data_IF_966310498568
#
_entry.id   IF_966310498568
#
_cell.length_a   1.000
_cell.length_b   1.000
_cell.length_c   1.000
_cell.angle_alpha   90.00
_cell.angle_beta   90.00
_cell.angle_gamma   90.00
#
_symmetry.space_group_name_H-M   'P 1'
#
loop_
_entity.id
_entity.type
_entity.pdbx_description
1 polymer ?
#
# COMPACT_ATOMS: atom_id res chain seq x y z
N UNK A 1 0.99 -3.01 20.95
CA UNK A 1 -0.39 -2.09 20.72
C UNK A 1 0.04 -1.33 21.36
N UNK A 2 -0.43 0.05 21.26
CA UNK A 2 -0.61 0.84 22.14
C UNK A 2 -0.98 1.28 22.94
N UNK A 3 -0.99 1.34 24.51
CA UNK A 3 -1.25 1.77 25.58
C UNK A 3 -2.71 2.54 25.82
N UNK A 4 -2.63 2.80 24.60
CA UNK A 4 -4.08 4.13 25.19
C UNK A 4 -4.73 4.34 23.38
N UNK A 5 -4.88 3.01 23.23
CA UNK A 5 -5.09 2.57 21.99
C UNK A 5 -6.70 3.49 21.65
N UNK A 6 -7.61 2.91 23.57
CA UNK A 6 -9.24 3.65 23.58
C UNK A 6 -9.53 4.67 23.48
N UNK A 7 -8.58 5.64 24.64
CA UNK A 7 -8.70 6.97 24.13
C UNK A 7 -8.19 7.92 22.70
N UNK A 8 -7.49 6.70 21.88
CA UNK A 8 -7.15 7.69 20.48
C UNK A 8 -8.62 7.40 19.75
N UNK A 9 -9.42 6.11 20.23
CA UNK A 9 -10.14 5.27 18.80
C UNK A 9 -11.57 6.95 19.88
N UNK A 10 -11.94 6.62 20.80
CA UNK A 10 -12.76 7.68 21.74
C UNK A 10 -12.55 9.52 21.03
N UNK A 11 -11.11 9.76 20.70
CA UNK A 11 -11.02 11.01 20.31
C UNK A 11 -11.21 10.94 18.88
N UNK A 12 -10.94 9.84 18.11
CA UNK A 12 -11.54 9.72 16.55
C UNK A 12 -12.76 10.14 16.63
N UNK A 13 -13.56 9.08 17.79
CA UNK A 13 -15.13 9.38 17.12
C UNK A 13 -15.53 10.48 17.68
N UNK A 14 -15.20 11.30 19.16
CA UNK A 14 -15.99 12.11 19.13
C UNK A 14 -15.25 13.85 18.27
N UNK A 15 -14.03 13.97 17.19
CA UNK A 15 -14.07 14.66 16.13
C UNK A 15 -14.85 14.50 15.05
N UNK A 16 -14.89 13.49 15.01
CA UNK A 16 -16.04 12.49 13.74
C UNK A 16 -15.07 12.46 12.38
N UNK A 17 -13.69 11.83 12.69
CA UNK A 17 -12.82 11.14 12.36
C UNK A 17 -12.88 10.28 11.43
N UNK A 18 -12.71 10.07 10.27
CA UNK A 18 -12.84 8.46 9.07
C UNK A 18 -11.76 7.85 9.57
N UNK A 19 -11.73 6.85 10.72
CA UNK A 19 -10.75 6.01 10.92
C UNK A 19 -10.41 4.92 9.69
N UNK A 20 -9.34 4.78 9.61
CA UNK A 20 -8.33 3.79 8.76
C UNK A 20 -7.82 2.70 9.74
N UNK A 21 -7.69 1.67 9.63
CA UNK A 21 -6.89 0.74 10.73
C UNK A 21 -6.06 -0.41 9.68
N UNK A 22 -4.99 -0.53 9.78
CA UNK A 22 -3.94 -1.27 9.13
C UNK A 22 -3.43 -2.03 10.57
N UNK A 23 -3.39 -3.85 10.76
CA UNK A 23 -3.37 -3.98 11.75
C UNK A 23 -2.53 -5.69 11.30
N UNK A 24 -2.27 -6.16 12.41
CA UNK A 24 -1.81 -7.86 12.24
C UNK A 24 -2.77 -8.41 12.67
N UNK A 25 -3.79 -8.07 13.82
CA UNK A 25 -4.87 -8.94 13.56
C UNK A 25 -4.87 -9.52 15.36
N UNK A 26 -3.72 -9.69 15.51
CA UNK A 26 -3.36 -10.63 16.99
C UNK A 26 -4.01 -10.55 17.94
N UNK A 27 -3.94 -8.69 18.55
CA UNK A 27 -4.50 -8.29 19.81
C UNK A 27 -5.79 -8.11 19.54
N UNK A 28 -6.32 -8.25 17.91
CA UNK A 28 -8.09 -7.29 17.75
C UNK A 28 -8.79 -8.16 18.66
N UNK A 29 -9.07 -8.00 19.82
CA UNK A 29 -9.86 -8.27 20.73
C UNK A 29 -12.32 -8.33 20.43
N UNK A 30 -13.44 -8.34 20.66
CA UNK A 30 -14.39 -8.06 20.50
C UNK A 30 -14.45 -6.89 21.44
N UNK A 31 -13.87 -6.51 22.07
CA UNK A 31 -14.21 -5.23 22.84
C UNK A 31 -13.76 -3.67 21.94
N UNK A 32 -12.61 -4.21 21.17
CA UNK A 32 -11.64 -3.45 20.78
C UNK A 32 -12.43 -3.11 19.12
N UNK A 33 -12.99 -4.44 18.42
CA UNK A 33 -13.40 -4.50 17.35
C UNK A 33 -14.81 -3.43 17.40
N UNK A 34 -15.60 -3.64 18.52
CA UNK A 34 -16.78 -2.85 19.04
C UNK A 34 -16.56 -1.21 18.93
N UNK A 35 -15.57 -1.10 19.85
CA UNK A 35 -14.77 0.81 19.48
C UNK A 35 -14.93 1.24 18.38
N UNK A 36 -14.16 0.23 17.54
CA UNK A 36 -13.74 0.63 15.92
C UNK A 36 -15.11 0.95 15.70
N UNK A 37 -15.95 0.39 15.24
CA UNK A 37 -16.96 0.08 14.81
C UNK A 37 -17.89 1.60 15.31
N UNK A 38 -17.90 1.92 16.11
CA UNK A 38 -18.54 3.04 16.27
C UNK A 38 -17.94 4.85 15.83
N UNK A 39 -16.96 4.56 15.15
CA UNK A 39 -16.17 5.55 14.41
C UNK A 39 -16.67 5.70 13.32
N UNK A 40 -16.54 6.57 12.48
CA UNK A 40 -17.09 7.39 11.22
C UNK A 40 -16.70 6.17 9.94
N UNK A 41 -16.86 6.39 9.69
CA UNK A 41 -16.32 5.04 8.04
C UNK A 41 -15.85 4.34 8.44
N UNK A 42 -15.56 3.41 9.50
CA UNK A 42 -14.41 2.89 9.78
C UNK A 42 -14.36 1.75 8.84
N UNK A 43 -12.72 1.39 8.41
CA UNK A 43 -12.00 0.67 7.83
C UNK A 43 -11.01 0.11 7.73
N UNK A 44 -11.11 -1.50 8.52
CA UNK A 44 -9.68 -1.99 8.99
C UNK A 44 -9.28 -3.18 7.82
N UNK A 45 -8.03 -3.32 8.07
CA UNK A 45 -7.37 -4.43 7.22
C UNK A 45 -6.37 -4.83 8.40
N UNK A 46 -6.24 -6.22 8.08
CA UNK A 46 -5.57 -7.46 8.48
C UNK A 46 -4.27 -8.30 7.37
N UNK A 47 -3.50 -8.32 8.14
CA UNK A 47 -2.35 -8.27 7.67
C UNK A 47 -2.06 -9.87 7.24
N UNK A 48 -2.18 -10.51 6.46
CA UNK A 48 -2.21 -12.23 6.38
C UNK A 48 -1.62 -12.51 5.05
N UNK A 49 0.09 -13.35 5.82
CA UNK A 49 1.04 -13.33 4.59
C UNK A 49 1.33 -14.82 3.96
N UNK A 50 0.33 -15.47 4.27
CA UNK A 50 0.00 -17.12 3.99
C UNK A 50 -1.34 -17.69 4.17
N UNK A 51 -1.46 -18.95 3.76
CA UNK A 51 -2.86 -19.49 4.15
C UNK A 51 -2.57 -20.46 4.98
N UNK A 52 -1.10 -20.79 5.64
CA UNK A 52 -1.01 -21.50 6.77
C UNK A 52 -0.34 -20.63 7.91
N UNK A 53 -0.17 -21.31 9.13
CA UNK A 53 0.57 -21.00 10.18
C UNK A 53 1.60 -21.36 9.73
N UNK A 54 2.91 -22.07 8.89
CA UNK A 54 3.92 -22.30 8.76
C UNK A 54 4.85 -21.60 8.11
N UNK A 55 3.41 -20.66 6.65
CA UNK A 55 4.53 -19.26 5.75
C UNK A 55 3.75 -18.18 6.21
N UNK A 56 3.01 -18.11 7.10
CA UNK A 56 2.34 -16.87 7.67
C UNK A 56 3.42 -16.54 8.88
N UNK A 57 3.71 -17.68 9.88
CA UNK A 57 4.93 -17.12 10.74
C UNK A 57 6.12 -17.08 10.15
N UNK A 58 6.39 -18.01 9.42
CA UNK A 58 7.58 -17.81 9.03
C UNK A 58 8.18 -16.18 8.83
N UNK A 59 7.14 -15.90 7.64
CA UNK A 59 7.09 -14.20 7.37
C UNK A 59 7.19 -13.08 8.70
N UNK A 60 6.18 -13.62 9.30
CA UNK A 60 5.68 -12.19 10.77
C UNK A 60 7.05 -12.60 11.60
N UNK A 61 7.33 -14.09 11.73
CA UNK A 61 8.69 -13.91 13.03
C UNK A 61 7.73 -14.60 14.35
N UNK A 62 6.66 -14.77 14.36
CA UNK A 62 5.70 -14.86 15.63
C UNK A 62 5.11 -15.99 15.52
N UNK A 63 5.13 -17.09 16.14
CA UNK A 63 4.34 -18.33 16.56
C UNK A 63 3.03 -18.03 17.24
N UNK A 64 2.23 -18.95 16.79
CA UNK A 64 0.81 -18.46 16.89
C UNK A 64 0.15 -17.05 16.17
N UNK A 65 0.90 -16.18 15.41
CA UNK A 65 0.06 -15.33 14.63
C UNK A 65 -0.89 -15.07 13.67
N UNK A 66 -0.63 -16.61 13.15
CA UNK A 66 -1.49 -16.60 11.94
C UNK A 66 -2.83 -17.36 12.30
N UNK A 67 -2.84 -17.80 14.12
CA UNK A 67 -4.09 -18.19 14.43
C UNK A 67 -4.95 -17.14 15.33
N UNK A 68 -3.66 -16.30 15.40
CA UNK A 68 -3.89 -14.99 16.18
C UNK A 68 -4.84 -13.67 15.30
N UNK A 69 -4.52 -13.76 13.77
CA UNK A 69 -4.94 -12.91 12.89
C UNK A 69 -6.45 -13.20 12.46
N UNK A 70 -6.41 -14.84 12.14
CA UNK A 70 -7.63 -15.10 11.89
C UNK A 70 -8.84 -15.18 12.99
N UNK A 71 -8.46 -14.76 14.52
CA UNK A 71 -9.20 -14.87 15.39
C UNK A 71 -9.75 -13.31 15.22
N UNK A 72 -8.43 -12.50 15.11
CA UNK A 72 -8.68 -11.05 15.32
C UNK A 72 -9.99 -10.41 13.86
N UNK A 73 -9.87 -11.50 12.90
CA UNK A 73 -10.62 -11.09 11.60
C UNK A 73 -12.15 -11.74 12.35
N UNK A 74 -12.42 -12.69 12.72
CA UNK A 74 -13.67 -13.44 13.46
C UNK A 74 -13.99 -12.37 13.90
N UNK A 75 -13.15 -11.77 14.88
CA UNK A 75 -13.68 -10.29 15.90
C UNK A 75 -14.22 -9.35 15.24
N UNK A 76 -13.76 -8.71 13.87
CA UNK A 76 -14.00 -7.92 13.30
C UNK A 76 -15.46 -8.23 12.44
N UNK A 77 -15.38 -9.45 12.22
CA UNK A 77 -16.50 -9.79 11.29
C UNK A 77 -18.11 -9.92 12.30
N UNK A 78 -17.84 -10.34 13.65
CA UNK A 78 -18.63 -10.50 14.11
C UNK A 78 -19.39 -8.81 15.26
N UNK A 79 -18.32 -8.10 15.08
CA UNK A 79 -18.60 -6.87 15.07
C UNK A 79 -19.20 -5.76 13.92
N UNK A 80 -19.34 -6.72 13.13
CA UNK A 80 -19.70 -5.81 11.70
C UNK A 80 -19.23 -5.55 10.82
N UNK A 81 -18.01 -5.16 10.72
CA UNK A 81 -17.09 -5.32 9.98
C UNK A 81 -16.93 -6.10 8.55
N UNK A 82 -16.03 -5.41 7.34
CA UNK A 82 -16.49 -6.71 6.33
C UNK A 82 -14.62 -6.18 5.81
N UNK A 83 -13.39 -6.80 6.48
CA UNK A 83 -12.49 -6.54 6.69
C UNK A 83 -11.34 -6.82 5.10
N UNK A 84 -10.78 -5.63 5.14
CA UNK A 84 -9.86 -6.19 3.60
C UNK A 84 -8.31 -7.05 4.32
N UNK A 85 -8.28 -8.15 3.62
CA UNK A 85 -6.80 -9.05 3.99
C UNK A 85 -5.67 -8.35 2.85
N UNK A 86 -4.42 -8.25 3.36
CA UNK A 86 -3.47 -7.86 2.95
C UNK A 86 -2.69 -8.38 3.00
N UNK A 87 -1.99 -8.93 2.03
CA UNK A 87 -0.78 -9.77 1.90
C UNK A 87 0.22 -9.21 0.92
N UNK A 88 1.50 -9.34 1.72
CA UNK A 88 2.76 -9.15 0.93
C UNK A 88 3.54 -10.48 0.05
N UNK A 89 3.42 -9.87 -1.30
CA UNK A 89 3.85 -11.35 -1.91
C UNK A 89 5.28 -11.27 -1.92
N UNK A 90 5.55 -12.30 -1.82
CA UNK A 90 7.13 -13.34 -1.50
C UNK A 90 7.47 -14.38 -2.54
N UNK A 91 8.60 -14.47 -2.62
CA UNK A 91 8.80 -16.13 -3.15
C UNK A 91 8.14 -17.43 -2.88
N UNK A 92 8.21 -16.88 -1.17
CA UNK A 92 7.85 -18.08 -0.40
C UNK A 92 6.48 -18.52 -0.80
N UNK A 93 5.77 -16.95 -0.73
CA UNK A 93 4.45 -17.38 -0.78
C UNK A 93 3.43 -17.19 -1.74
N UNK A 94 3.74 -16.79 -2.68
CA UNK A 94 3.04 -16.16 -4.09
C UNK A 94 1.95 -17.30 -4.73
N UNK A 95 2.98 -18.61 -4.57
CA UNK A 95 1.73 -20.10 -4.53
C UNK A 95 0.68 -19.99 -3.93
N UNK A 96 0.76 -19.33 -2.74
CA UNK A 96 -0.99 -19.03 -1.93
C UNK A 96 -1.60 -18.06 -2.37
N UNK A 97 -1.70 -17.19 -3.45
CA UNK A 97 -1.98 -16.15 -3.88
C UNK A 97 -3.98 -16.22 -3.82
N UNK A 98 -4.06 -17.68 -4.71
CA UNK A 98 -5.40 -18.02 -4.62
C UNK A 98 -6.03 -18.30 -3.23
N UNK A 99 -5.49 -19.36 -2.57
CA UNK A 99 -5.56 -19.35 -1.51
C UNK A 99 -6.28 -18.49 -0.29
N UNK A 100 -5.48 -17.91 -0.13
CA UNK A 100 -5.55 -16.13 0.62
C UNK A 100 -6.86 -15.71 0.12
N UNK A 101 -7.11 -15.41 -1.23
CA UNK A 101 -8.10 -15.10 -1.89
C UNK A 101 -9.79 -16.67 -1.18
N UNK A 102 -9.32 -17.60 -1.32
CA UNK A 102 -10.82 -18.59 -0.66
C UNK A 102 -10.76 -18.56 0.45
N UNK A 103 -9.75 -17.92 1.24
CA UNK A 103 -9.75 -18.13 2.43
C UNK A 103 -10.22 -16.91 2.79
N UNK A 104 -10.31 -15.69 2.20
CA UNK A 104 -11.07 -14.22 2.72
C UNK A 104 -12.44 -14.21 2.32
N UNK A 105 -12.45 -15.09 1.03
CA UNK A 105 -14.29 -15.37 1.32
C UNK A 105 -14.57 -16.13 2.40
N UNK A 106 -14.37 -17.25 2.85
CA UNK A 106 -14.60 -18.04 3.57
C UNK A 106 -14.90 -16.90 5.37
N UNK A 107 -13.92 -16.18 5.31
CA UNK A 107 -13.72 -14.93 6.30
C UNK A 107 -14.55 -13.71 6.20
N UNK A 108 -15.30 -14.16 4.87
CA UNK A 108 -16.27 -12.93 5.09
C UNK A 108 -16.10 -11.64 4.94
N UNK A 109 -14.81 -11.69 4.08
CA UNK A 109 -13.92 -10.40 3.92
C UNK A 109 -14.81 -9.61 3.18
N UNK A 110 -14.13 -8.31 3.03
CA UNK A 110 -14.46 -7.30 1.73
C UNK A 110 -13.66 -7.42 0.46
N UNK A 111 -12.14 -7.35 0.57
CA UNK A 111 -11.26 -7.48 -0.44
C UNK A 111 -10.02 -8.00 0.55
N UNK A 112 -9.05 -8.44 -0.84
CA UNK A 112 -7.69 -8.93 -0.80
C UNK A 112 -6.90 -7.82 -1.42
N UNK A 113 -5.49 -7.10 -0.48
CA UNK A 113 -5.01 -6.48 -1.55
C UNK A 113 -3.73 -7.25 -1.39
N UNK A 114 -2.77 -7.15 -2.62
CA UNK A 114 -1.67 -8.08 -2.92
C UNK A 114 -0.90 -6.53 -3.10
N UNK A 115 0.28 -6.68 -1.84
CA UNK A 115 1.25 -5.58 -2.29
C UNK A 115 2.56 -6.36 -2.24
N UNK A 116 3.30 -5.54 -3.66
CA UNK A 116 4.25 -5.77 -3.91
C UNK A 116 5.89 -5.54 -2.98
N UNK A 117 6.69 -6.53 -3.00
CA UNK A 117 7.91 -6.03 -1.86
C UNK A 117 8.15 -4.72 -2.36
N UNK A 118 8.61 -3.92 -1.68
CA UNK A 118 9.07 -2.51 -1.75
C UNK A 118 10.34 -2.59 -1.44
N UNK A 119 12.03 -2.50 -2.04
CA UNK A 119 13.10 -2.25 -1.60
C UNK A 119 13.57 -1.33 -0.81
N UNK A 120 12.84 -1.16 0.54
CA UNK A 120 12.69 -0.32 1.27
C UNK A 120 12.47 -0.66 2.96
N UNK A 121 12.89 0.21 4.32
CA UNK A 121 13.05 -0.71 5.27
C UNK A 121 13.33 -2.27 5.55
N UNK A 122 11.95 -2.53 6.21
CA UNK A 122 12.26 -4.36 6.21
C UNK A 122 12.56 -4.99 4.83
N UNK A 123 11.45 -4.21 3.51
CA UNK A 123 11.96 -4.81 2.20
C UNK A 123 13.45 -4.84 2.14
N UNK A 124 14.69 -4.16 2.16
CA UNK A 124 15.49 -3.79 2.06
C UNK A 124 16.60 -5.26 2.44
N UNK A 125 16.48 -5.75 3.66
CA UNK A 125 16.84 -7.01 3.94
C UNK A 125 16.53 -8.25 3.29
N UNK A 126 15.10 -8.15 3.07
CA UNK A 126 14.56 -9.54 2.54
C UNK A 126 14.98 -9.01 1.10
N UNK A 127 15.39 -8.13 0.37
CA UNK A 127 15.59 -8.18 -1.01
C UNK A 127 17.38 -8.35 -1.48
N UNK A 128 17.95 -8.22 0.08
CA UNK A 128 19.63 -8.63 -0.31
C UNK A 128 19.36 -10.45 -0.10
N UNK A 129 18.31 -10.84 0.57
CA UNK A 129 18.52 -12.31 0.52
C UNK A 129 17.22 -12.96 -0.29
N UNK A 130 17.17 -11.86 -1.41
CA UNK A 130 16.74 -12.67 -3.19
C UNK A 130 15.35 -13.32 -2.35
N UNK A 131 14.67 -12.93 -1.06
CA UNK A 131 13.49 -13.30 -1.07
C UNK A 131 12.00 -12.83 -1.67
N UNK A 132 12.22 -11.99 -2.34
CA UNK A 132 11.89 -10.96 -3.46
C UNK A 132 11.34 -11.70 -5.04
N UNK A 133 10.68 -11.01 -5.38
CA UNK A 133 10.14 -11.72 -7.21
C UNK A 133 11.36 -10.91 -8.46
N UNK A 134 11.58 -11.29 -9.12
CA UNK A 134 11.96 -10.43 -10.16
C UNK A 134 11.12 -9.70 -10.99
N UNK A 135 11.41 -8.51 -11.35
CA UNK A 135 10.63 -7.95 -12.09
C UNK A 135 9.48 -8.59 -13.53
N UNK A 136 10.58 -9.64 -13.71
CA UNK A 136 9.71 -10.61 -14.91
C UNK A 136 8.75 -11.04 -14.48
N UNK A 137 8.85 -11.70 -13.25
CA UNK A 137 7.96 -12.79 -12.54
C UNK A 137 6.91 -11.45 -11.56
N UNK A 138 7.11 -10.31 -11.27
CA UNK A 138 6.53 -9.47 -10.93
C UNK A 138 5.48 -8.95 -11.89
N UNK A 139 5.51 -8.83 -12.91
CA UNK A 139 5.23 -8.50 -14.42
C UNK A 139 3.87 -9.69 -15.01
N UNK A 140 4.81 -10.90 -15.16
CA UNK A 140 3.67 -11.97 -15.50
C UNK A 140 2.31 -12.29 -14.30
N UNK A 141 3.03 -12.09 -13.12
CA UNK A 141 2.18 -12.12 -11.99
C UNK A 141 0.86 -11.02 -11.75
N UNK A 142 1.00 -9.86 -11.50
CA UNK A 142 0.16 -8.89 -11.88
C UNK A 142 -0.63 -8.75 -12.79
N UNK A 143 0.09 -9.54 -14.43
CA UNK A 143 -1.28 -9.58 -15.16
C UNK A 143 -1.73 -11.15 -15.19
N UNK A 144 -1.85 -11.94 -14.67
CA UNK A 144 -2.82 -13.15 -14.29
C UNK A 144 -3.46 -12.53 -12.81
N UNK A 145 -2.67 -11.61 -12.14
CA UNK A 145 -3.64 -11.08 -11.04
C UNK A 145 -5.04 -10.30 -11.40
N UNK A 146 -4.64 -9.55 -12.46
CA UNK A 146 -5.40 -8.63 -13.21
C UNK A 146 -6.13 -9.08 -14.55
N UNK A 147 -6.23 -10.54 -15.16
CA UNK A 147 -7.11 -10.84 -16.02
C UNK A 147 -7.39 -11.70 -15.83
N UNK A 148 -6.66 -12.72 -15.09
CA UNK A 148 -7.45 -14.49 -14.74
C UNK A 148 -8.18 -14.41 -13.40
N UNK A 149 -7.08 -13.92 -12.09
CA UNK A 149 -7.66 -14.42 -10.91
C UNK A 149 -8.86 -13.45 -10.26
N UNK A 150 -8.72 -11.91 -11.11
CA UNK A 150 -9.78 -11.24 -10.55
C UNK A 150 -11.24 -11.87 -10.94
N UNK A 151 -11.32 -12.51 -12.24
CA UNK A 151 -12.19 -12.48 -13.29
C UNK A 151 -12.58 -14.39 -11.66
N UNK A 152 -12.53 -14.59 -10.76
CA UNK A 152 -12.59 -16.15 -10.38
C UNK A 152 -12.69 -16.38 -9.43
N UNK A 153 -13.10 -14.59 -9.07
CA UNK A 153 -13.81 -14.50 -7.40
C UNK A 153 -15.06 -13.26 -7.47
N UNK A 154 -16.08 -12.94 -6.76
CA UNK A 154 -16.93 -11.63 -6.41
C UNK A 154 -16.48 -10.81 -5.64
N UNK A 155 -15.08 -11.44 -4.62
CA UNK A 155 -14.31 -10.29 -3.88
C UNK A 155 -13.42 -9.44 -4.36
N UNK A 156 -13.46 -7.92 -4.11
CA UNK A 156 -12.43 -7.60 -4.54
C UNK A 156 -11.38 -7.47 -4.66
N UNK A 157 -10.26 -7.60 -5.27
CA UNK A 157 -8.91 -7.57 -5.20
C UNK A 157 -8.30 -5.91 -5.42
N UNK A 158 -7.16 -5.81 -4.75
CA UNK A 158 -6.33 -4.87 -5.14
C UNK A 158 -4.94 -4.68 -5.30
N UNK A 159 -4.65 -4.73 -6.42
CA UNK A 159 -3.13 -5.32 -6.63
C UNK A 159 -2.26 -3.74 -6.59
N UNK A 160 -1.34 -3.60 -5.83
CA UNK A 160 -0.29 -2.76 -5.90
C UNK A 160 1.12 -3.17 -7.39
N UNK A 161 0.00 -2.58 -8.08
CA UNK A 161 0.55 -2.89 -9.82
C UNK A 161 0.65 -2.01 -10.15
N UNK A 162 1.62 -1.38 -10.57
CA UNK A 162 1.62 -0.13 -11.57
C UNK A 162 0.72 0.31 -12.29
N UNK A 163 -0.50 1.52 -12.30
CA UNK A 163 -1.20 1.88 -13.14
C UNK A 163 -0.96 1.82 -14.76
N UNK A 164 0.27 2.49 -15.29
CA UNK A 164 0.94 1.51 -16.49
C UNK A 164 0.22 0.01 -16.91
N UNK A 165 0.63 -0.54 -16.19
CA UNK A 165 0.26 -2.16 -16.20
C UNK A 165 -1.51 -2.58 -16.51
N UNK A 166 -1.90 -1.84 -15.47
CA UNK A 166 -3.44 -1.77 -15.41
C UNK A 166 -4.58 -1.54 -16.30
N UNK A 167 -4.92 -2.91 -17.24
CA UNK A 167 -5.88 -2.94 -17.80
C UNK A 167 -7.26 -1.70 -17.42
N UNK A 168 -7.92 -1.03 -18.92
CA UNK A 168 -8.78 -0.26 -18.76
C UNK A 168 -9.97 -0.68 -17.57
N UNK A 169 -10.21 -1.93 -17.86
CA UNK A 169 -11.17 -2.72 -17.35
C UNK A 169 -11.07 -2.54 -15.35
N UNK A 170 -10.31 -2.54 -15.39
CA UNK A 170 -9.75 -2.98 -13.43
C UNK A 170 -9.89 -1.22 -13.32
N UNK A 171 -9.10 -0.37 -14.10
CA UNK A 171 -9.36 0.97 -13.78
C UNK A 171 -10.72 2.01 -13.77
N UNK A 172 -11.47 1.80 -14.52
CA UNK A 172 -12.62 2.30 -14.83
C UNK A 172 -14.03 1.61 -14.64
N UNK A 173 -13.97 0.08 -14.88
CA UNK A 173 -15.00 -0.72 -14.85
C UNK A 173 -15.28 -1.09 -12.76
N UNK A 174 -16.58 -1.77 -13.09
CA UNK A 174 -17.42 -1.82 -11.38
C UNK A 174 -17.03 -2.71 -11.18
N UNK A 175 -16.25 -3.82 -11.27
CA UNK A 175 -15.16 -4.67 -10.51
C UNK A 175 -13.41 -4.47 -10.20
N UNK A 176 -13.19 -3.28 -10.79
CA UNK A 176 -12.06 -2.55 -10.75
C UNK A 176 -11.53 -2.62 -9.48
N UNK A 177 -10.16 -2.08 -9.18
CA UNK A 177 -10.10 -1.21 -8.25
C UNK A 177 -9.42 0.72 -8.15
N UNK A 178 -9.58 0.53 -9.15
CA UNK A 178 -9.47 1.83 -9.59
C UNK A 178 -8.25 2.65 -9.67
N UNK A 179 -8.10 3.48 -9.50
CA UNK A 179 -6.75 4.35 -9.52
C UNK A 179 -6.26 4.35 -7.86
N UNK A 180 -6.40 3.68 -7.16
CA UNK A 180 -5.24 3.63 -5.77
C UNK A 180 -4.47 3.90 -5.99
N UNK A 181 -4.58 5.02 -5.96
CA UNK A 181 -2.59 6.17 -5.69
C UNK A 181 -2.73 7.03 -4.12
N UNK A 182 -1.35 6.91 -3.93
CA UNK A 182 -1.24 7.50 -2.65
C UNK A 182 -2.15 9.39 -2.81
N UNK A 183 -2.29 9.61 -1.93
CA UNK A 183 -3.07 11.08 -1.72
C UNK A 183 -1.89 11.72 -1.34
N UNK A 184 -0.87 11.84 -2.12
CA UNK A 184 0.40 12.66 -1.78
C UNK A 184 0.31 13.81 -1.33
N UNK A 185 -0.80 14.62 -2.23
CA UNK A 185 -1.02 15.87 -2.10
C UNK A 185 -1.78 16.58 -0.64
N UNK A 186 -2.29 15.32 0.39
CA UNK A 186 -3.34 15.62 1.34
C UNK A 186 -2.86 14.57 2.18
N UNK A 187 -1.67 14.37 2.56
CA UNK A 187 -1.19 13.30 3.37
C UNK A 187 0.27 14.22 3.93
N UNK A 188 0.18 13.81 5.33
CA UNK A 188 1.25 14.08 6.01
C UNK A 188 1.25 12.61 7.03
N UNK A 189 2.33 12.38 7.81
CA UNK A 189 2.49 11.10 8.58
C UNK A 189 2.75 11.59 9.78
N UNK A 190 2.16 11.34 11.14
CA UNK A 190 2.44 11.69 12.35
C UNK A 190 3.51 10.22 12.66
N UNK A 191 4.74 10.45 13.14
CA UNK A 191 5.48 9.07 13.63
C UNK A 191 5.76 8.84 15.28
N UNK A 192 5.55 7.59 15.47
CA UNK A 192 5.50 7.01 17.19
C UNK A 192 6.34 8.23 18.49
N UNK A 193 6.85 8.64 17.72
CA UNK A 193 8.16 10.46 18.35
C UNK A 193 7.11 11.62 18.34
N UNK A 194 6.37 11.55 17.81
CA UNK A 194 5.61 12.73 17.14
C UNK A 194 6.26 13.43 16.59
N UNK A 195 7.14 13.10 14.93
CA UNK A 195 7.70 13.93 14.38
C UNK A 195 6.66 14.05 12.95
N UNK A 196 6.63 14.94 12.60
CA UNK A 196 5.89 15.13 11.00
C UNK A 196 6.59 14.81 10.33
N UNK A 197 6.44 13.73 9.16
CA UNK A 197 6.78 13.26 8.04
C UNK A 197 6.35 13.30 7.07
N UNK A 198 6.65 12.69 5.63
CA UNK A 198 6.01 12.71 4.75
C UNK A 198 5.12 11.72 4.42
N UNK A 199 5.21 10.35 5.43
CA UNK A 199 4.47 9.35 5.52
C UNK A 199 5.31 8.23 6.42
N UNK A 200 5.11 7.15 6.65
CA UNK A 200 5.84 6.13 7.63
C UNK A 200 7.03 6.08 7.28
N UNK A 201 7.91 6.39 6.27
CA UNK A 201 9.31 6.45 5.37
C UNK A 201 10.19 7.65 6.59
N UNK A 202 9.86 8.26 7.14
CA UNK A 202 10.22 9.16 7.98
C UNK A 202 11.03 8.11 8.96
N UNK A 203 10.54 7.22 9.38
CA UNK A 203 11.57 6.65 10.29
C UNK A 203 12.40 5.81 9.40
N UNK A 204 12.83 6.01 8.50
CA UNK A 204 13.86 5.26 7.90
C UNK A 204 14.48 6.62 7.13
N UNK A 205 14.17 7.32 6.73
CA UNK A 205 14.56 8.96 5.48
C UNK A 205 14.21 10.08 6.85
N UNK A 206 15.29 10.21 7.54
CA UNK A 206 14.95 11.30 8.43
C UNK A 206 15.14 12.90 7.44
N UNK A 207 15.63 12.93 6.10
CA UNK A 207 15.29 14.35 5.23
C UNK A 207 13.42 14.33 5.21
N UNK A 208 12.97 13.46 5.02
CA UNK A 208 11.44 13.07 5.19
C UNK A 208 10.52 13.45 6.26
N UNK A 209 11.47 14.00 7.72
CA UNK A 209 10.84 14.50 8.17
C UNK A 209 10.46 15.94 8.71
N UNK A 210 9.92 16.97 8.67
CA UNK A 210 9.17 18.16 8.56
C UNK A 210 9.62 18.91 9.64
N UNK A 211 8.99 18.39 10.77
CA UNK A 211 8.92 19.25 12.19
C UNK A 211 8.70 17.78 13.22
N UNK A 212 8.46 18.45 14.62
CA UNK A 212 7.70 17.52 15.67
C UNK A 212 6.41 18.00 16.02
N UNK A 213 5.38 17.35 16.75
CA UNK A 213 3.96 17.92 17.20
C UNK A 213 4.47 18.81 18.40
N UNK A 214 5.58 19.02 18.91
CA UNK A 214 5.33 19.71 20.39
C UNK A 214 6.06 20.63 20.32
N UNK A 215 6.83 20.80 19.21
CA UNK A 215 7.44 22.25 19.02
C UNK A 215 6.81 23.25 17.79
N UNK A 216 6.40 22.40 16.79
CA UNK A 216 6.47 23.23 15.16
C UNK A 216 4.26 23.01 15.02
N UNK A 217 4.06 23.72 14.82
CA UNK A 217 2.59 23.90 14.19
C UNK A 217 2.36 22.87 12.81
N UNK A 218 1.23 22.18 13.06
CA UNK A 218 1.31 21.16 11.75
C UNK A 218 0.65 22.00 10.34
N UNK A 219 0.34 23.81 10.59
CA UNK A 219 -0.29 24.37 9.72
C UNK A 219 0.98 24.85 9.37
N UNK A 220 2.03 25.53 9.81
CA UNK A 220 2.96 26.24 9.34
C UNK A 220 4.01 24.87 8.76
N UNK A 221 4.13 23.88 9.11
CA UNK A 221 4.89 22.57 8.45
C UNK A 221 4.17 22.08 7.25
N UNK A 222 2.78 21.86 7.32
CA UNK A 222 2.08 21.71 6.07
C UNK A 222 2.04 22.93 5.10
N UNK A 223 2.27 24.42 5.01
CA UNK A 223 2.37 24.81 4.24
C UNK A 223 3.22 25.92 3.69
N UNK A 224 4.62 25.54 4.73
CA UNK A 224 5.72 25.95 4.56
C UNK A 224 6.91 25.44 4.32
N UNK A 225 6.77 23.89 4.58
CA UNK A 225 7.56 22.93 4.57
C UNK A 225 8.25 22.87 2.89
N UNK A 226 9.89 23.30 2.67
CA UNK A 226 10.18 23.13 1.64
C UNK A 226 10.26 21.93 0.52
N UNK A 227 10.11 20.66 1.39
CA UNK A 227 9.64 19.39 0.59
C UNK A 227 8.32 19.08 0.05
N UNK A 228 7.62 19.64 1.01
CA UNK A 228 5.75 19.45 0.45
C UNK A 228 5.48 20.35 -0.39
N UNK A 229 5.80 21.84 -0.50
CA UNK A 229 6.08 22.91 -1.81
C UNK A 229 6.77 22.34 -3.10
N UNK A 230 7.84 21.81 -2.67
CA UNK A 230 8.27 21.04 -3.70
C UNK A 230 7.71 19.81 -4.19
N UNK A 231 6.78 19.25 -3.64
CA UNK A 231 6.39 18.15 -4.14
C UNK A 231 5.22 18.42 -4.57
N UNK A 232 4.22 19.41 -4.25
CA UNK A 232 2.97 20.16 -4.96
C UNK A 232 2.87 20.58 -5.61
N UNK A 233 4.11 21.64 -6.31
CA UNK A 233 4.73 22.20 -7.46
C UNK A 233 5.04 21.19 -8.53
N UNK A 234 6.08 20.55 -8.07
CA UNK A 234 6.70 19.81 -9.14
C UNK A 234 5.92 18.25 -9.67
N UNK A 235 4.85 17.35 -8.82
CA UNK A 235 4.41 16.69 -9.68
C UNK A 235 3.16 17.23 -10.13
N UNK A 236 2.85 16.88 -11.44
CA UNK A 236 3.75 15.26 -11.81
C UNK A 236 4.97 15.53 -13.03
N UNK A 237 5.18 17.05 -13.43
CA UNK A 237 5.95 17.36 -14.73
C UNK A 237 7.03 17.45 -14.35
N UNK A 238 7.68 17.49 -12.85
CA UNK A 238 9.36 17.03 -12.39
C UNK A 238 9.44 15.47 -12.98
N UNK A 239 8.53 14.83 -13.12
CA UNK A 239 8.82 12.83 -13.00
C UNK A 239 10.18 13.14 -13.71
N UNK A 240 11.30 12.07 -13.78
CA UNK A 240 12.16 12.03 -14.45
C UNK A 240 11.70 10.13 -15.27
N UNK A 241 13.20 10.02 -16.04
CA UNK A 241 12.98 8.55 -16.53
C UNK A 241 11.65 8.21 -17.58
N UNK A 242 11.17 6.74 -17.32
CA UNK A 242 10.15 6.48 -18.16
C UNK A 242 9.15 7.14 -17.88
N UNK A 243 8.77 7.35 -16.39
CA UNK A 243 7.79 8.33 -15.97
C UNK A 243 7.04 9.71 -16.40
N UNK A 244 8.63 10.35 -16.58
CA UNK A 244 8.25 11.64 -17.30
C UNK A 244 7.34 11.41 -18.68
N UNK A 245 7.36 10.36 -19.64
CA UNK A 245 6.85 10.13 -20.92
C UNK A 245 5.66 9.26 -20.40
N UNK A 246 5.15 8.45 -19.41
CA UNK A 246 4.34 7.70 -19.22
C UNK A 246 2.39 8.56 -18.98
N UNK A 247 1.86 8.03 -19.82
CA UNK A 247 0.35 8.85 -20.05
C UNK A 247 -0.68 8.68 -19.06
N UNK A 248 0.07 7.47 -18.17
CA UNK A 248 -0.61 7.71 -16.73
C UNK A 248 -0.25 8.96 -15.82
N UNK A 249 0.80 9.46 -15.88
CA UNK A 249 1.64 10.38 -14.69
C UNK A 249 0.92 11.64 -14.13
N UNK A 250 -0.35 11.73 -14.59
CA UNK A 250 -1.10 12.43 -14.41
C UNK A 250 -2.28 12.47 -13.25
N UNK A 251 -2.46 11.04 -13.09
CA UNK A 251 -3.28 10.23 -12.27
C UNK A 251 -2.22 9.33 -10.90
N UNK A 252 -0.91 9.12 -11.98
CA UNK A 252 -0.10 8.13 -11.00
C UNK A 252 0.83 8.71 -9.91
N UNK A 253 0.93 10.01 -10.48
CA UNK A 253 1.79 10.85 -9.94
C UNK A 253 3.27 9.95 -9.64
N UNK A 254 3.90 9.09 -9.94
CA UNK A 254 4.89 8.68 -9.95
C UNK A 254 4.82 7.67 -8.76
N UNK A 255 4.17 6.62 -8.68
CA UNK A 255 3.69 6.05 -7.72
C UNK A 255 4.01 6.48 -5.87
N UNK A 256 5.30 6.07 -5.99
CA UNK A 256 5.67 6.25 -4.03
C UNK A 256 6.55 6.76 -4.08
N UNK A 257 6.07 8.49 -4.26
CA UNK A 257 7.33 9.26 -3.90
C UNK A 257 8.25 9.00 -3.11
N UNK A 258 8.22 9.17 -1.81
CA UNK A 258 9.28 8.06 -0.44
C UNK A 258 10.27 7.12 -1.14
N UNK A 259 9.66 6.33 -2.00
CA UNK A 259 10.35 5.17 -2.00
C UNK A 259 11.34 6.27 -3.32
N UNK A 260 10.47 6.23 -4.52
CA UNK A 260 11.58 7.41 -5.29
C UNK A 260 13.04 8.10 -4.79
N UNK A 261 12.21 8.73 -3.38
CA UNK A 261 13.93 9.43 -2.88
C UNK A 261 14.57 8.43 -2.10
N UNK A 262 14.13 7.44 -1.71
CA UNK A 262 14.69 6.25 -0.66
C UNK A 262 15.62 5.64 -1.19
N UNK A 263 15.81 5.14 -2.79
CA UNK A 263 15.94 4.63 -3.71
C UNK A 263 17.56 5.50 -3.94
N UNK A 264 16.70 6.98 -4.68
CA UNK A 264 17.64 7.70 -5.36
C UNK A 264 18.16 8.69 -5.17
N UNK A 265 18.03 9.49 -4.01
CA UNK A 265 17.75 10.06 -2.91
C UNK A 265 17.34 11.78 -3.76
N UNK A 266 16.26 11.61 -4.77
CA UNK A 266 15.23 12.37 -5.77
C UNK A 266 14.52 12.00 -5.80
N UNK A 267 13.33 12.97 -5.71
CA UNK A 267 11.40 12.85 -5.35
C UNK A 267 11.29 12.23 -6.84
N UNK A 268 11.51 13.16 -7.61
CA UNK A 268 11.43 13.00 -9.36
C UNK A 268 12.03 11.52 -9.93
N UNK A 269 12.78 10.88 -9.31
CA UNK A 269 13.41 9.85 -10.08
C UNK A 269 11.94 8.47 -10.27
N UNK A 270 11.95 7.91 -11.46
CA UNK A 270 10.65 7.14 -12.24
C UNK A 270 11.09 5.45 -10.87
N UNK A 271 9.70 5.34 -11.16
CA UNK A 271 8.95 4.44 -10.10
C UNK A 271 10.21 3.08 -10.33
N UNK A 272 10.65 2.64 -9.46
CA UNK A 272 11.85 1.27 -9.50
C UNK A 272 11.00 0.20 -10.60
N UNK A 273 9.79 -0.38 -10.04
CA UNK A 273 9.28 -1.01 -10.98
C UNK A 273 9.36 -0.81 -12.70
N UNK A 274 8.64 0.67 -12.72
CA UNK A 274 8.41 1.25 -14.56
C UNK A 274 9.61 1.46 -14.90
N UNK A 275 10.76 2.01 -14.23
CA UNK A 275 12.18 1.82 -14.33
C UNK A 275 12.90 0.91 -14.72
N UNK A 276 12.51 -0.24 -14.43
CA UNK A 276 13.41 -2.01 -14.49
C UNK A 276 12.41 -2.43 -15.76
N UNK A 277 11.12 -2.67 -15.86
CA UNK A 277 10.74 -2.99 -16.74
C UNK A 277 10.77 -2.25 -17.79
N UNK A 278 10.81 -0.70 -17.98
CA UNK A 278 11.74 -0.28 -19.00
C UNK A 278 13.10 -0.76 -19.85
N UNK A 279 13.63 -0.83 -18.69
CA UNK A 279 15.17 -1.26 -19.12
C UNK A 279 15.38 -2.66 -19.69
N UNK A 280 13.98 -3.66 -19.56
CA UNK A 280 14.08 -4.76 -19.66
C UNK A 280 13.00 -4.90 -21.15
N UNK A 281 12.56 -4.26 -21.64
CA UNK A 281 11.62 -3.77 -23.09
C UNK A 281 10.19 -4.53 -22.35
N UNK A 282 9.80 -3.92 -20.88
CA UNK A 282 8.70 -4.75 -20.72
C UNK A 282 7.47 -3.84 -20.26
N UNK A 283 7.87 -2.86 -20.29
CA UNK A 283 7.32 -1.70 -20.03
C UNK A 283 6.06 -1.42 -21.38
N UNK A 284 4.87 -1.30 -20.72
CA UNK A 284 3.49 -1.21 -22.10
C UNK A 284 3.66 0.10 -23.31
N UNK A 285 4.26 -0.41 -23.95
CA UNK A 285 4.14 0.85 -25.61
C UNK A 285 3.14 1.25 -25.13
N UNK A 286 1.83 1.22 -25.25
CA UNK A 286 0.98 1.89 -25.17
C UNK A 286 0.27 2.72 -23.84
N UNK A 287 1.56 2.65 -23.23
CA UNK A 287 1.55 3.89 -22.40
C UNK A 287 2.53 4.86 -22.15
N UNK A 288 3.17 4.92 -23.33
CA UNK A 288 4.22 5.61 -23.83
C UNK A 288 4.14 6.65 -24.72
N UNK A 289 4.22 8.36 -24.03
CA UNK A 289 4.12 9.27 -25.26
C UNK A 289 4.96 9.46 -26.50
N UNK A 290 6.32 8.70 -26.26
CA UNK A 290 7.36 8.95 -27.46
C UNK A 290 6.63 7.75 -28.74
N UNK A 291 5.50 6.73 -28.68
CA UNK A 291 5.48 5.69 -29.40
C UNK A 291 4.40 6.18 -30.33
N UNK A 292 3.31 7.60 -29.76
CA UNK A 292 2.58 8.29 -30.57
C UNK A 292 2.69 8.94 -31.45
N UNK A 293 3.99 9.53 -31.28
CA UNK A 293 4.78 10.49 -32.39
C UNK A 293 5.81 9.70 -33.39
N UNK A 294 5.89 8.54 -33.51
CA UNK A 294 6.77 7.66 -34.56
C UNK A 294 5.41 7.25 -35.61
N UNK A 295 4.11 7.80 -35.61
CA UNK A 295 3.51 7.07 -36.32
C UNK A 295 2.49 8.13 -37.13
N UNK A 296 2.58 9.30 -37.33
CA UNK A 296 1.85 10.73 -38.02
C UNK A 296 2.95 11.30 -38.91
#
# INVERSE_FOLDING_TARGET
MHTKIRDILEHIKKEELRLIVETNGVLCTPELAGLMRECKNPFVSVSLDGADAEIHEWIRGVPGSFEGALQGIRNLVDAGFRPQIIMTIMKKNKHQIEDIVRLAEKLKAASVKFNIMQPAGRGEEMHKSEEDLSIEELVKLGEWIERDLSKSTDLRIHHSHPMAFKPLSRLFGDKGDGCSCCGIFGIIGVLGDGSYALCGIGETVPKLVFGNVEKDSLEDVWYNNGILKEIREGLPDRLEGVCRECLMKNICLGSCIAQNYFNNKNLWSAFWYCQNTYKKKLFPETRWSSTLNSGI
#
